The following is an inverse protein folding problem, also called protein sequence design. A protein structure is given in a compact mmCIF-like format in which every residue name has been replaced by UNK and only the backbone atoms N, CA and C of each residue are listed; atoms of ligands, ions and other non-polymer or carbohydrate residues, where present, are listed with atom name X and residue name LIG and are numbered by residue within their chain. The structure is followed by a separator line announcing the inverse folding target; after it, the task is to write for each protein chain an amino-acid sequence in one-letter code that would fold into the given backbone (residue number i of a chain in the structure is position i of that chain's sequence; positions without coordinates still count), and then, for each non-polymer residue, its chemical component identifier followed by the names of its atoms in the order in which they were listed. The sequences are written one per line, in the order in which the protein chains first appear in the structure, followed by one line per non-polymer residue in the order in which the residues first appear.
data_IF_575216678346
#
_entry.id   IF_575216678346
#
_cell.length_a   1.000
_cell.length_b   1.000
_cell.length_c   1.000
_cell.angle_alpha   90.00
_cell.angle_beta   90.00
_cell.angle_gamma   90.00
#
_symmetry.space_group_name_H-M   'P 1'
#
loop_
_entity.id
_entity.type
_entity.pdbx_description
1 polymer ?
#
# COMPACT_ATOMS: atom_id res chain seq x y z
N UNK A 1 49.65 -9.72 30.19
CA UNK A 1 49.37 -10.09 28.74
C UNK A 1 48.66 -9.65 28.08
N UNK A 2 48.83 -8.41 27.23
CA UNK A 2 47.70 -7.34 26.60
C UNK A 2 48.27 -7.29 25.37
N UNK A 3 47.64 -8.11 24.60
CA UNK A 3 48.36 -7.49 22.81
C UNK A 3 47.13 -6.38 22.55
N UNK A 4 47.88 -5.53 22.52
CA UNK A 4 47.17 -3.94 21.37
C UNK A 4 47.30 -4.50 20.27
N UNK A 5 46.34 -4.66 19.33
CA UNK A 5 45.67 -4.67 17.99
C UNK A 5 46.02 -3.14 17.49
N UNK A 6 47.22 -3.49 16.10
CA UNK A 6 47.76 -2.32 15.75
C UNK A 6 46.31 -1.82 14.59
N UNK A 7 46.00 -0.45 14.01
CA UNK A 7 45.34 -0.57 13.10
C UNK A 7 46.03 -0.91 11.69
N UNK A 8 45.13 -1.57 11.12
CA UNK A 8 45.39 -1.71 9.59
C UNK A 8 45.59 -0.70 8.53
N UNK A 9 46.73 -0.20 7.61
CA UNK A 9 46.38 1.05 6.75
C UNK A 9 45.22 0.30 5.77
N UNK A 10 44.20 1.83 5.54
CA UNK A 10 43.47 1.47 4.34
C UNK A 10 44.29 2.00 3.42
N UNK A 11 44.61 1.37 2.45
CA UNK A 11 45.35 1.54 0.90
C UNK A 11 44.32 1.70 0.35
N UNK A 12 43.77 3.19 0.12
CA UNK A 12 43.11 4.00 -0.92
C UNK A 12 43.97 3.88 -1.89
N UNK A 13 43.99 2.72 -2.84
CA UNK A 13 43.61 2.47 -4.21
C UNK A 13 42.63 2.24 -4.60
N UNK A 14 42.27 3.27 -6.15
CA UNK A 14 41.83 3.41 -6.98
C UNK A 14 41.12 1.83 -7.98
N UNK A 15 40.90 1.10 -7.48
CA UNK A 15 40.43 0.41 -8.17
C UNK A 15 39.73 0.21 -9.49
N UNK A 16 40.63 0.97 -10.76
CA UNK A 16 40.19 0.72 -11.76
C UNK A 16 39.67 -0.84 -12.15
N UNK A 17 38.33 -0.83 -12.01
CA UNK A 17 37.91 -2.18 -12.89
C UNK A 17 38.25 -1.90 -14.23
N UNK A 18 38.55 -3.21 -14.77
CA UNK A 18 38.69 -3.77 -16.38
C UNK A 18 37.68 -3.32 -17.13
N UNK A 19 37.24 -2.57 -17.38
CA UNK A 19 36.67 -2.51 -18.61
C UNK A 19 36.01 -3.80 -19.25
N UNK A 20 34.81 -4.25 -18.62
CA UNK A 20 34.63 -5.71 -19.45
C UNK A 20 33.71 -4.68 -20.51
N UNK A 21 34.25 -5.47 -22.20
CA UNK A 21 33.61 -5.12 -23.20
C UNK A 21 31.76 -5.34 -22.77
N UNK A 22 31.50 -4.51 -22.86
CA UNK A 22 29.46 -4.15 -22.99
C UNK A 22 29.47 -4.92 -24.02
N UNK A 23 28.95 -6.02 -23.72
CA UNK A 23 28.11 -6.86 -24.99
C UNK A 23 27.05 -6.05 -25.73
N UNK A 24 27.47 -6.21 -27.20
CA UNK A 24 26.64 -4.84 -27.83
C UNK A 24 24.76 -4.83 -27.12
N UNK A 25 24.46 -4.04 -27.00
CA UNK A 25 23.31 -4.15 -26.73
C UNK A 25 22.27 -4.83 -28.12
N UNK A 26 21.53 -6.52 -27.44
CA UNK A 26 21.00 -6.85 -28.07
C UNK A 26 19.77 -6.63 -28.52
N UNK A 27 19.36 -6.04 -29.52
CA UNK A 27 18.19 -5.62 -29.37
C UNK A 27 16.95 -6.37 -28.38
N UNK A 28 16.29 -6.29 -27.97
CA UNK A 28 15.44 -7.25 -26.59
C UNK A 28 14.39 -7.48 -27.71
N UNK A 29 14.44 -8.40 -28.20
CA UNK A 29 12.85 -9.20 -28.73
C UNK A 29 12.41 -9.99 -28.41
N UNK A 30 11.10 -9.56 -27.50
CA UNK A 30 10.36 -10.44 -26.38
C UNK A 30 10.26 -12.06 -27.68
N UNK A 31 10.15 -11.99 -28.90
CA UNK A 31 9.90 -12.76 -29.42
C UNK A 31 11.07 -14.16 -29.33
N UNK A 32 12.18 -13.59 -29.70
CA UNK A 32 13.38 -13.98 -29.46
C UNK A 32 13.96 -14.48 -28.05
N UNK A 33 14.02 -14.27 -27.36
CA UNK A 33 13.52 -14.54 -25.72
C UNK A 33 12.72 -15.65 -25.40
N UNK A 34 11.38 -15.90 -26.34
CA UNK A 34 10.29 -17.07 -25.69
C UNK A 34 10.79 -18.15 -26.34
N UNK A 35 11.62 -18.15 -27.60
CA UNK A 35 12.09 -19.27 -28.28
C UNK A 35 13.30 -19.28 -28.06
N UNK A 36 14.38 -19.24 -27.74
CA UNK A 36 15.65 -19.13 -26.73
C UNK A 36 15.39 -20.35 -25.27
N UNK A 37 14.20 -19.32 -24.59
CA UNK A 37 13.26 -20.12 -23.77
C UNK A 37 12.89 -21.52 -23.98
N UNK A 38 11.98 -21.63 -24.85
CA UNK A 38 11.84 -22.75 -25.72
C UNK A 38 12.59 -24.14 -25.77
N UNK A 39 13.57 -23.19 -26.35
CA UNK A 39 14.41 -24.16 -26.70
C UNK A 39 15.25 -25.14 -25.68
N UNK A 40 15.61 -24.47 -24.79
CA UNK A 40 16.53 -24.34 -23.36
C UNK A 40 15.44 -25.93 -22.46
N UNK A 41 14.04 -25.31 -22.51
CA UNK A 41 12.87 -25.91 -21.39
C UNK A 41 13.06 -27.82 -22.53
N UNK A 42 13.02 -27.21 -23.88
CA UNK A 42 12.93 -29.00 -24.52
C UNK A 42 14.08 -29.55 -24.55
N UNK A 43 15.48 -28.43 -24.33
CA UNK A 43 16.97 -30.06 -23.94
C UNK A 43 16.81 -30.54 -22.61
N UNK A 44 17.35 -31.85 -23.25
CA UNK A 44 17.78 -32.61 -21.52
C UNK A 44 18.84 -32.42 -20.69
N UNK A 45 19.36 -30.78 -21.08
CA UNK A 45 20.51 -30.39 -19.87
C UNK A 45 20.03 -29.79 -18.26
N UNK A 46 20.80 -29.48 -18.06
CA UNK A 46 20.71 -29.92 -16.27
C UNK A 46 19.86 -28.04 -16.33
N UNK A 47 20.10 -27.30 -17.06
CA UNK A 47 19.76 -25.98 -17.44
C UNK A 47 18.17 -26.10 -17.40
N UNK A 48 17.65 -27.23 -18.13
CA UNK A 48 15.92 -26.78 -17.99
C UNK A 48 15.44 -26.62 -16.41
N UNK A 49 15.50 -27.77 -15.83
CA UNK A 49 15.31 -27.61 -14.58
C UNK A 49 15.62 -26.67 -13.48
N UNK A 50 16.30 -25.76 -13.91
CA UNK A 50 16.89 -24.67 -12.95
C UNK A 50 15.76 -23.02 -13.61
N UNK A 51 15.87 -23.60 -15.60
CA UNK A 51 15.17 -22.27 -15.87
C UNK A 51 13.72 -22.16 -15.58
N UNK A 52 13.25 -23.81 -15.76
CA UNK A 52 11.52 -24.14 -15.05
C UNK A 52 11.34 -23.60 -13.92
N UNK A 53 12.11 -24.06 -12.63
CA UNK A 53 12.31 -23.22 -11.19
C UNK A 53 11.96 -22.21 -11.40
N UNK A 54 13.04 -20.61 -12.19
CA UNK A 54 12.73 -19.70 -12.00
C UNK A 54 11.58 -18.78 -12.77
N UNK A 55 11.24 -19.54 -14.01
CA UNK A 55 10.19 -19.04 -14.68
C UNK A 55 8.77 -19.37 -13.85
N UNK A 56 8.94 -20.42 -12.77
CA UNK A 56 7.86 -21.01 -11.95
C UNK A 56 7.63 -19.32 -11.19
N UNK A 57 8.80 -19.24 -10.35
CA UNK A 57 9.00 -18.32 -9.20
C UNK A 57 9.16 -17.17 -9.24
N UNK A 58 9.29 -16.77 -10.34
CA UNK A 58 8.82 -15.17 -11.19
C UNK A 58 7.60 -15.07 -11.56
N UNK A 59 6.85 -16.05 -12.33
CA UNK A 59 6.07 -16.19 -12.43
C UNK A 59 4.38 -15.93 -11.42
N UNK A 60 4.53 -16.82 -9.79
CA UNK A 60 4.44 -16.86 -8.80
C UNK A 60 5.02 -15.22 -8.19
N UNK A 61 5.40 -14.27 -7.98
CA UNK A 61 6.21 -13.23 -7.67
C UNK A 61 5.33 -12.12 -7.80
N UNK A 62 5.49 -12.82 -9.71
CA UNK A 62 3.85 -11.34 -10.55
C UNK A 62 2.77 -11.84 -9.97
N UNK A 63 2.46 -12.58 -10.35
CA UNK A 63 0.80 -12.78 -9.89
C UNK A 63 0.59 -12.29 -8.63
N UNK A 64 1.07 -12.73 -7.19
CA UNK A 64 1.12 -12.08 -6.12
C UNK A 64 1.41 -10.58 -6.05
N UNK A 65 2.46 -9.95 -6.80
CA UNK A 65 2.57 -8.34 -6.92
C UNK A 65 1.15 -7.93 -7.33
N UNK A 66 0.34 -8.36 -8.24
CA UNK A 66 -0.60 -8.11 -8.84
C UNK A 66 -1.95 -8.51 -7.95
N UNK A 67 -1.97 -9.13 -6.96
CA UNK A 67 -3.16 -9.54 -6.01
C UNK A 67 -2.96 -8.54 -5.08
N UNK A 68 -1.47 -8.45 -4.53
CA UNK A 68 -1.31 -7.19 -3.22
C UNK A 68 -2.02 -5.93 -4.16
N UNK A 69 -1.57 -5.32 -5.46
CA UNK A 69 -1.97 -4.45 -6.01
C UNK A 69 -3.42 -3.64 -6.01
N UNK A 70 -3.79 -4.85 -5.98
CA UNK A 70 -5.91 -5.38 -6.12
C UNK A 70 -6.48 -5.12 -4.84
N UNK A 71 -5.31 -5.97 -3.66
CA UNK A 71 -5.79 -5.76 -2.79
C UNK A 71 -5.83 -4.43 -1.78
N UNK A 72 -4.77 -3.87 -2.11
CA UNK A 72 -4.17 -2.05 -1.24
C UNK A 72 -5.26 -1.29 -2.14
N UNK A 73 -5.92 -1.66 -3.71
CA UNK A 73 -6.52 -0.94 -3.89
C UNK A 73 -8.26 -0.68 -3.05
N UNK A 74 -8.37 -2.46 -2.90
CA UNK A 74 -9.91 -2.69 -2.34
C UNK A 74 -9.81 -1.88 -0.60
N UNK A 75 -8.41 -1.54 -0.36
CA UNK A 75 -8.09 -1.44 1.24
C UNK A 75 -8.46 0.15 1.12
N UNK A 76 -7.83 0.89 0.23
CA UNK A 76 -7.78 2.24 0.09
C UNK A 76 -9.32 2.86 -0.49
N UNK A 77 -10.03 2.15 -0.99
CA UNK A 77 -11.71 2.20 -0.99
C UNK A 77 -12.59 2.11 0.12
N UNK A 78 -11.90 0.68 0.77
CA UNK A 78 -12.72 0.72 2.32
C UNK A 78 -12.26 1.91 3.26
N UNK A 79 -11.31 1.94 3.42
CA UNK A 79 -10.99 2.94 4.49
C UNK A 79 -11.48 4.21 3.73
N UNK A 80 -11.28 4.93 2.57
CA UNK A 80 -12.37 6.06 1.97
C UNK A 80 -13.73 6.16 2.73
N UNK A 81 -14.36 4.94 2.53
CA UNK A 81 -16.21 4.67 2.65
C UNK A 81 -16.11 4.88 4.36
N UNK A 82 -15.11 4.37 5.24
CA UNK A 82 -15.54 4.41 6.51
C UNK A 82 -15.33 5.58 6.91
N UNK A 83 -14.22 6.37 6.47
CA UNK A 83 -14.01 7.84 6.62
C UNK A 83 -15.32 8.80 6.54
N UNK A 84 -15.96 8.68 5.11
CA UNK A 84 -17.28 8.97 4.90
C UNK A 84 -18.47 8.77 5.55
N UNK A 85 -18.30 7.31 6.07
CA UNK A 85 -19.46 6.72 7.54
C UNK A 85 -19.04 7.41 8.93
N UNK A 86 -18.24 7.62 9.21
CA UNK A 86 -17.82 8.34 10.58
C UNK A 86 -18.13 10.29 10.15
N UNK A 87 -17.92 10.44 9.08
CA UNK A 87 -18.55 11.56 8.94
C UNK A 87 -20.01 12.04 8.70
N UNK A 88 -20.84 11.11 8.03
CA UNK A 88 -22.26 11.14 8.33
C UNK A 88 -22.46 10.46 9.77
N UNK A 89 -22.19 9.93 11.05
CA UNK A 89 -22.64 9.65 12.04
C UNK A 89 -22.11 11.06 12.67
N UNK A 90 -21.10 11.55 12.95
CA UNK A 90 -20.77 12.97 13.31
C UNK A 90 -21.55 14.13 13.25
N UNK A 91 -21.83 14.40 11.79
CA UNK A 91 -23.20 15.50 11.23
C UNK A 91 -24.73 14.88 11.74
N UNK A 92 -24.69 13.54 12.25
CA UNK A 92 -26.46 12.81 12.42
C UNK A 92 -26.55 13.35 13.80
N UNK A 93 -25.01 12.91 14.80
CA UNK A 93 -25.56 13.11 16.36
C UNK A 93 -25.38 14.78 16.36
N UNK A 94 -24.73 15.44 15.66
CA UNK A 94 -24.84 16.61 15.64
C UNK A 94 -26.60 17.79 15.45
N UNK A 95 -26.93 17.03 14.18
CA UNK A 95 -28.62 17.49 14.10
C UNK A 95 -29.66 16.61 15.23
N UNK A 96 -28.89 15.39 15.97
CA UNK A 96 -29.90 15.12 17.25
C UNK A 96 -29.49 16.21 18.00
N UNK A 97 -28.62 16.55 18.41
CA UNK A 97 -28.50 17.36 19.44
C UNK A 97 -28.91 18.79 19.22
N UNK A 98 -28.91 19.35 18.03
CA UNK A 98 -29.53 20.83 17.22
C UNK A 98 -31.12 20.39 17.59
N UNK A 99 -31.97 19.04 17.23
CA UNK A 99 -33.06 18.83 16.85
C UNK A 99 -33.85 18.67 18.13
N UNK A 100 -33.21 17.99 19.24
CA UNK A 100 -33.52 18.34 20.68
C UNK A 100 -33.26 19.32 21.40
N UNK A 101 -32.02 20.12 21.08
CA UNK A 101 -32.51 21.39 21.57
C UNK A 101 -33.90 22.59 21.10
N UNK A 102 -33.93 22.50 19.31
CA UNK A 102 -34.81 23.10 19.29
C UNK A 102 -36.61 22.60 19.94
N UNK A 103 -36.48 21.27 20.22
CA UNK A 103 -37.61 20.22 20.55
C UNK A 103 -38.11 21.12 22.12
N UNK A 104 -36.88 20.95 23.21
CA UNK A 104 -36.62 21.65 24.41
C UNK A 104 -37.28 23.26 24.67
N UNK A 105 -37.15 24.11 23.27
CA UNK A 105 -37.63 25.71 22.96
C UNK A 105 -39.32 26.27 23.47
N UNK A 106 -39.96 25.19 22.50
CA UNK A 106 -40.96 25.55 22.36
C UNK A 106 -41.58 24.90 23.80
N UNK A 107 -41.22 23.98 24.54
CA UNK A 107 -41.44 23.65 26.16
C UNK A 107 -41.37 24.58 26.51
N UNK A 108 -40.16 25.74 27.05
CA UNK A 108 -39.98 26.58 27.55
C UNK A 108 -40.96 27.76 27.10
N UNK A 109 -40.92 27.63 26.38
CA UNK A 109 -41.83 29.12 25.76
C UNK A 109 -43.24 29.06 26.18
N UNK A 110 -44.14 27.76 26.21
CA UNK A 110 -45.27 27.56 26.26
C UNK A 110 -45.59 27.42 27.92
N UNK A 111 -44.32 27.15 28.66
CA UNK A 111 -44.62 27.09 30.03
C UNK A 111 -44.34 28.39 30.98
N UNK A 112 -43.47 29.39 29.87
CA UNK A 112 -43.18 30.86 30.61
C UNK A 112 -44.71 31.83 30.06
N UNK A 113 -45.01 31.60 29.05
CA UNK A 113 -46.49 32.05 28.61
C UNK A 113 -47.52 31.63 29.56
N UNK A 114 -47.95 30.35 29.77
CA UNK A 114 -48.66 29.67 30.49
C UNK A 114 -48.65 30.72 32.15
N UNK A 115 -47.28 30.55 32.67
CA UNK A 115 -47.64 30.99 34.10
C UNK A 115 -47.66 32.52 33.72
N UNK A 116 -47.14 33.21 33.06
CA UNK A 116 -47.34 34.37 32.35
C UNK A 116 -48.69 35.09 32.63
N UNK A 117 -49.79 33.97 32.29
CA UNK A 117 -51.11 34.03 32.05
C UNK A 117 -51.91 33.83 33.46
N UNK A 118 -51.55 33.28 33.83
CA UNK A 118 -52.00 32.90 35.26
C UNK A 118 -51.81 33.60 36.74
N UNK A 119 -50.78 34.47 36.59
CA UNK A 119 -50.30 36.08 37.57
C UNK A 119 -51.19 36.89 37.56
N UNK A 120 -52.17 37.07 36.74
CA UNK A 120 -52.89 38.23 36.52
C UNK A 120 -54.57 37.73 36.66
N UNK A 121 -55.26 36.71 37.67
CA UNK A 121 -56.58 36.48 37.76
C UNK A 121 -56.79 36.60 39.05
#
# INVERSE_FOLDING_TARGET
MTCECAPVPVANGAQTTPAYPQPPEEDFKMSDMVTKTIEVLESDTIYRTALASNINAFHQAVRSERLLAQLEERVAVLEAREERWAQIEARMAELERENAGLTRRPERQDENTAKAVGADG
#
